data_IF_372974760718
#
_entry.id   IF_372974760718
#
_cell.length_a   1.000
_cell.length_b   1.000
_cell.length_c   1.000
_cell.angle_alpha   90.00
_cell.angle_beta   90.00
_cell.angle_gamma   90.00
#
_symmetry.space_group_name_H-M   'P 1'
#
loop_
_entity.id
_entity.type
_entity.pdbx_description
1 polymer ?
#
# COMPACT_ATOMS: atom_id res chain seq x y z
N UNK A 1 4.42 -1.97 14.76
CA UNK A 1 5.62 -2.26 15.87
C UNK A 1 6.25 -4.13 15.53
N UNK A 2 7.56 -4.17 15.75
CA UNK A 2 8.16 -5.64 15.29
C UNK A 2 8.85 -6.06 16.54
N UNK A 3 8.68 -6.96 16.88
CA UNK A 3 9.78 -7.39 18.20
C UNK A 3 10.29 -8.81 17.97
N UNK A 4 11.58 -9.16 18.09
CA UNK A 4 12.22 -10.48 17.88
C UNK A 4 12.54 -11.08 18.65
N UNK A 5 11.87 -11.68 19.89
CA UNK A 5 12.45 -12.55 20.73
C UNK A 5 13.17 -14.08 19.90
N UNK A 6 13.22 -14.77 20.94
CA UNK A 6 14.79 -15.80 20.49
C UNK A 6 14.39 -16.54 19.53
N UNK A 7 12.56 -16.99 19.41
CA UNK A 7 12.39 -18.19 18.79
C UNK A 7 10.85 -17.90 18.04
N UNK A 8 9.85 -16.95 18.64
CA UNK A 8 8.72 -16.33 18.07
C UNK A 8 8.37 -14.82 17.97
N UNK A 9 8.74 -13.71 16.85
CA UNK A 9 8.66 -13.04 16.52
C UNK A 9 7.49 -12.30 16.57
N UNK A 10 7.01 -11.19 17.56
CA UNK A 10 5.31 -10.82 17.37
C UNK A 10 5.48 -9.34 16.68
N UNK A 11 4.69 -9.21 15.67
CA UNK A 11 4.51 -8.05 14.93
C UNK A 11 2.82 -7.90 15.29
N UNK A 12 2.89 -6.31 16.11
CA UNK A 12 1.32 -5.37 15.98
C UNK A 12 1.57 -4.26 14.70
N UNK A 13 0.24 -4.65 14.78
CA UNK A 13 0.15 -3.87 12.93
C UNK A 13 -1.29 -2.81 13.85
N UNK A 14 -1.28 -1.19 12.93
CA UNK A 14 -2.12 -0.73 14.23
C UNK A 14 -2.86 0.22 12.77
N UNK A 15 -4.23 0.11 12.90
CA UNK A 15 -4.56 1.24 11.88
C UNK A 15 -4.72 2.82 12.09
N UNK A 16 -3.82 3.61 13.31
CA UNK A 16 -3.64 4.67 13.55
C UNK A 16 -2.12 4.70 14.01
N UNK A 17 -1.69 5.88 14.03
CA UNK A 17 -0.45 6.36 14.25
C UNK A 17 -0.53 6.38 15.52
N UNK A 18 -0.32 5.15 17.03
CA UNK A 18 0.20 5.32 18.11
C UNK A 18 1.73 4.92 18.86
N UNK A 19 1.93 5.77 19.78
CA UNK A 19 3.16 5.62 20.39
C UNK A 19 3.96 3.75 20.63
N UNK A 20 4.59 3.56 20.25
CA UNK A 20 4.70 2.38 20.45
C UNK A 20 6.31 1.92 21.24
N UNK A 21 6.43 1.47 22.70
CA UNK A 21 7.57 1.08 23.66
C UNK A 21 7.87 -0.16 24.05
N UNK A 22 8.93 -0.84 24.01
CA UNK A 22 9.55 -2.25 23.96
C UNK A 22 9.79 -1.84 25.64
N UNK A 23 9.61 -2.33 26.76
CA UNK A 23 10.24 -1.61 27.69
C UNK A 23 10.94 -2.82 28.63
N UNK A 24 10.53 -3.83 28.41
CA UNK A 24 11.61 -5.20 28.64
C UNK A 24 11.34 -6.22 27.98
N UNK A 25 12.47 -7.47 27.81
CA UNK A 25 12.72 -8.51 27.05
C UNK A 25 11.06 -9.01 26.70
N UNK A 26 10.77 -9.16 25.79
CA UNK A 26 9.52 -9.60 25.44
C UNK A 26 7.79 -9.09 26.05
N UNK A 27 8.24 -7.34 26.20
CA UNK A 27 7.16 -6.93 26.42
C UNK A 27 6.77 -5.98 25.83
N UNK A 28 5.76 -5.75 24.69
CA UNK A 28 5.23 -4.85 24.12
C UNK A 28 4.24 -3.71 24.10
N UNK A 29 4.26 -2.58 24.84
CA UNK A 29 2.94 -1.83 25.27
C UNK A 29 2.71 -1.01 24.23
N UNK A 30 1.73 -0.44 24.20
CA UNK A 30 1.06 0.23 23.40
C UNK A 30 0.15 1.25 24.24
N UNK A 31 0.39 2.58 23.59
CA UNK A 31 -0.31 3.71 24.53
C UNK A 31 -1.44 4.18 23.58
N UNK A 32 -2.89 4.04 24.22
CA UNK A 32 -3.95 4.52 22.98
C UNK A 32 -4.72 5.68 23.73
N UNK A 33 -4.20 6.15 24.09
CA UNK A 33 -5.27 7.56 24.73
C UNK A 33 -4.32 8.75 25.60
N UNK A 34 -4.29 9.80 26.01
CA UNK A 34 -3.54 10.18 26.50
C UNK A 34 -4.54 11.43 27.07
N UNK A 35 -4.44 11.59 28.72
CA UNK A 35 -5.06 13.46 29.20
C UNK A 35 -3.94 13.54 29.67
N UNK A 36 -3.96 14.82 29.93
CA UNK A 36 -3.31 16.06 30.59
C UNK A 36 -3.77 17.49 30.88
N UNK A 37 -3.75 17.73 31.91
CA UNK A 37 -4.61 18.65 32.57
C UNK A 37 -3.54 19.83 32.33
N UNK A 38 -2.20 19.89 32.46
CA UNK A 38 -0.61 20.69 32.26
C UNK A 38 -0.97 20.79 30.79
N UNK A 39 -0.28 22.56 30.43
CA UNK A 39 0.66 22.76 29.06
C UNK A 39 2.15 21.97 29.35
N UNK A 40 2.66 21.98 27.99
CA UNK A 40 3.75 21.97 28.33
C UNK A 40 4.86 22.79 27.59
N UNK A 41 4.10 23.75 27.78
CA UNK A 41 5.11 25.37 27.32
C UNK A 41 5.40 25.32 26.04
N UNK A 42 5.15 24.11 25.61
CA UNK A 42 5.65 24.25 23.79
C UNK A 42 4.12 25.51 22.60
N UNK A 43 3.80 26.29 23.34
CA UNK A 43 2.64 27.22 22.51
C UNK A 43 1.45 26.74 22.84
N UNK A 44 1.12 25.85 22.60
CA UNK A 44 -0.30 25.57 22.81
C UNK A 44 -1.07 25.99 23.85
N UNK A 45 -0.88 26.69 24.88
CA UNK A 45 -1.49 26.96 26.14
C UNK A 45 -2.42 26.63 26.84
N UNK A 46 -2.36 24.88 26.88
CA UNK A 46 -3.65 24.38 27.23
C UNK A 46 -3.23 23.05 27.60
N UNK A 47 -3.81 22.26 28.31
CA UNK A 47 -3.76 20.71 28.35
C UNK A 47 -4.65 19.98 27.63
N UNK A 48 -4.10 18.68 26.96
CA UNK A 48 -5.28 17.88 26.51
C UNK A 48 -6.33 17.36 27.53
N UNK A 49 -7.49 17.74 27.16
CA UNK A 49 -8.39 17.34 28.24
C UNK A 49 -9.82 17.09 27.56
N UNK A 50 -9.68 17.16 25.93
CA UNK A 50 -10.92 17.12 25.04
C UNK A 50 -11.23 15.47 24.56
N UNK A 51 -10.48 14.82 25.54
CA UNK A 51 -10.55 13.04 24.97
C UNK A 51 -12.02 12.78 24.47
N UNK A 52 -12.06 11.93 23.61
CA UNK A 52 -13.58 11.48 22.94
C UNK A 52 -13.56 9.91 22.83
N UNK A 53 -14.04 9.34 23.16
CA UNK A 53 -14.10 7.60 22.96
C UNK A 53 -13.52 7.65 21.36
N UNK A 54 -12.60 6.76 21.70
CA UNK A 54 -12.06 6.39 20.19
C UNK A 54 -11.96 4.89 20.02
N UNK A 55 -12.38 3.80 18.89
CA UNK A 55 -12.04 2.76 18.54
C UNK A 55 -10.57 2.75 17.78
N UNK A 56 -9.92 1.49 18.45
CA UNK A 56 -8.28 1.68 18.45
C UNK A 56 -8.51 -0.49 17.95
N UNK A 57 -8.22 -0.61 16.35
CA UNK A 57 -7.96 -1.58 15.89
C UNK A 57 -6.66 -1.96 15.68
N UNK A 58 -6.19 -3.20 16.13
CA UNK A 58 -5.29 -4.11 16.06
C UNK A 58 -5.27 -5.56 15.69
N UNK A 59 -4.33 -5.57 15.21
CA UNK A 59 -3.39 -7.40 14.45
C UNK A 59 -2.31 -7.66 15.18
N UNK A 60 -2.33 -8.32 15.94
CA UNK A 60 -1.09 -9.45 16.36
C UNK A 60 -0.62 -10.59 15.81
N UNK A 61 0.47 -10.43 14.98
CA UNK A 61 0.91 -11.48 14.70
C UNK A 61 1.81 -12.43 14.88
N UNK A 62 1.55 -13.95 15.29
CA UNK A 62 3.38 -14.59 15.97
C UNK A 62 3.28 -15.37 14.82
N UNK A 63 5.06 -15.47 14.16
CA UNK A 63 5.53 -16.21 13.50
C UNK A 63 6.52 -16.49 14.02
N UNK A 64 6.98 -17.87 13.20
CA UNK A 64 8.52 -18.46 13.40
C UNK A 64 9.89 -18.15 12.89
N UNK A 65 10.33 -18.21 13.21
CA UNK A 65 11.69 -17.69 12.53
C UNK A 65 12.46 -19.01 12.47
N UNK A 66 13.22 -19.17 10.94
CA UNK A 66 13.72 -20.25 10.77
C UNK A 66 14.99 -19.81 10.62
N UNK A 67 16.27 -20.72 11.52
CA UNK A 67 17.60 -20.26 11.26
C UNK A 67 18.24 -19.93 10.29
N UNK A 68 18.57 -18.99 9.85
CA UNK A 68 19.83 -18.79 8.67
C UNK A 68 20.84 -19.51 8.87
N UNK A 69 21.50 -20.11 7.84
CA UNK A 69 22.69 -20.73 7.21
C UNK A 69 23.68 -19.16 7.45
N UNK A 70 23.66 -18.53 7.35
CA UNK A 70 24.73 -17.17 7.08
C UNK A 70 24.11 -16.31 8.06
N UNK A 71 25.03 -15.59 9.48
CA UNK A 71 24.65 -14.63 10.09
C UNK A 71 24.19 -13.20 9.08
N UNK A 72 22.81 -13.08 9.02
CA UNK A 72 22.68 -11.58 8.85
C UNK A 72 23.44 -11.04 8.93
N UNK A 73 24.46 -9.80 8.85
CA UNK A 73 24.94 -8.62 9.36
C UNK A 73 24.36 -7.83 10.18
N UNK A 74 25.08 -7.58 11.44
CA UNK A 74 24.15 -6.87 12.65
C UNK A 74 23.20 -5.67 11.94
N UNK A 75 22.32 -6.06 11.37
CA UNK A 75 21.15 -4.50 10.61
C UNK A 75 20.34 -4.09 11.60
N UNK A 76 20.48 -2.90 11.33
CA UNK A 76 19.81 -2.14 12.39
C UNK A 76 18.39 -2.15 11.31
N UNK A 77 18.16 -2.68 10.60
CA UNK A 77 16.92 -3.12 9.88
C UNK A 77 16.33 -4.21 9.63
N UNK A 78 14.71 -4.49 10.35
CA UNK A 78 13.86 -5.20 10.02
C UNK A 78 12.87 -5.37 8.84
N UNK A 79 12.54 -6.26 8.62
CA UNK A 79 11.55 -6.51 7.47
C UNK A 79 10.60 -7.38 7.77
N UNK A 80 9.29 -6.97 7.58
CA UNK A 80 7.98 -7.73 8.39
C UNK A 80 7.95 -8.70 6.77
N UNK A 81 7.28 -10.19 7.80
CA UNK A 81 6.84 -11.23 6.52
C UNK A 81 5.90 -10.64 5.51
N UNK A 82 5.62 -11.64 4.37
CA UNK A 82 4.62 -11.32 3.54
C UNK A 82 3.15 -11.23 4.55
N UNK A 83 2.79 -12.26 5.38
CA UNK A 83 1.66 -12.01 5.87
C UNK A 83 1.28 -10.36 6.70
N UNK A 84 2.66 -10.05 7.65
CA UNK A 84 3.05 -8.91 8.49
C UNK A 84 2.29 -7.97 7.40
N UNK A 85 2.61 -7.92 6.24
CA UNK A 85 2.57 -6.62 5.38
C UNK A 85 0.98 -7.21 4.55
N UNK A 86 0.19 -7.61 4.68
CA UNK A 86 -1.07 -7.93 4.26
C UNK A 86 -1.60 -7.83 5.27
N UNK A 87 -1.41 -7.91 6.46
CA UNK A 87 -2.21 -8.39 7.71
C UNK A 87 -2.35 -6.16 7.85
N UNK A 88 -1.08 -5.81 7.65
CA UNK A 88 -1.09 -3.85 7.71
C UNK A 88 -1.73 -3.40 6.49
N UNK A 89 -2.27 -3.95 5.83
CA UNK A 89 -2.96 -3.44 4.34
C UNK A 89 -4.26 -3.75 4.41
N UNK A 90 -4.56 -4.55 5.33
CA UNK A 90 -6.05 -4.99 5.56
C UNK A 90 -6.83 -4.24 6.43
N UNK A 91 -5.86 -3.17 7.45
CA UNK A 91 -5.75 -2.33 8.43
C UNK A 91 -6.64 -1.00 7.82
N UNK A 92 -5.21 -0.79 7.04
CA UNK A 92 -5.38 0.60 6.17
C UNK A 92 -5.89 0.71 4.86
N UNK A 93 -6.50 -0.60 4.52
CA UNK A 93 -7.54 -0.20 2.65
C UNK A 93 -8.26 -1.13 2.72
N UNK A 94 -9.68 -1.19 4.22
CA UNK A 94 -10.53 -2.09 4.29
C UNK A 94 -11.42 -2.09 3.06
N UNK A 95 -12.47 -3.19 2.67
CA UNK A 95 -13.37 -3.37 1.68
C UNK A 95 -14.44 -1.93 2.05
N UNK A 96 -14.85 -1.06 1.01
CA UNK A 96 -15.47 -0.35 1.00
C UNK A 96 -17.02 -1.01 0.71
N UNK A 97 -17.97 -1.00 1.40
CA UNK A 97 -19.38 -1.81 1.47
C UNK A 97 -19.94 -0.35 0.83
N UNK A 98 -20.49 -0.69 -0.60
CA UNK A 98 -21.75 -0.11 -0.87
C UNK A 98 -23.11 -0.70 -0.64
N UNK A 99 -24.32 -0.02 -0.03
CA UNK A 99 -25.53 -0.20 -0.09
C UNK A 99 -25.69 0.59 -0.99
N UNK A 100 -26.54 -0.68 -1.85
CA UNK A 100 -27.40 0.16 -2.78
C UNK A 100 -29.12 -0.20 -2.33
N UNK A 101 -30.04 1.05 -2.74
CA UNK A 101 -31.63 0.26 -2.72
C UNK A 101 -31.71 -0.51 -3.80
N UNK A 102 -31.98 -1.67 -3.68
CA UNK A 102 -33.23 -2.75 -5.20
C UNK A 102 -34.11 -1.83 -4.94
N UNK A 103 -34.17 -0.76 -5.41
CA UNK A 103 -35.50 0.10 -6.05
C UNK A 103 -35.92 0.29 -7.56
N UNK A 104 -37.11 -0.10 -8.22
CA UNK A 104 -37.17 -0.17 -9.72
C UNK A 104 -37.02 -0.97 -10.50
N UNK A 105 -38.10 -2.59 -9.96
CA UNK A 105 -38.01 -3.62 -10.98
C UNK A 105 -38.52 -3.04 -12.66
N UNK A 106 -37.52 -2.87 -13.31
CA UNK A 106 -37.26 -2.79 -14.70
C UNK A 106 -36.30 -2.47 -15.41
N UNK A 107 -35.19 -2.23 -14.79
CA UNK A 107 -33.58 -2.51 -15.07
C UNK A 107 -33.37 -3.93 -15.60
N UNK A 108 -33.34 -4.57 -16.33
CA UNK A 108 -32.62 -5.46 -16.65
C UNK A 108 -31.03 -5.56 -16.62
N UNK A 109 -30.81 -4.65 -16.02
CA UNK A 109 -29.02 -4.30 -15.57
C UNK A 109 -28.94 -5.92 -15.05
N UNK A 110 -28.17 -6.57 -15.58
CA UNK A 110 -27.82 -7.86 -14.75
C UNK A 110 -26.60 -7.15 -13.76
N UNK A 111 -27.04 -7.06 -12.76
CA UNK A 111 -26.24 -7.09 -11.50
C UNK A 111 -25.50 -7.90 -11.65
N UNK A 112 -23.81 -7.40 -12.52
CA UNK A 112 -23.08 -8.28 -12.49
C UNK A 112 -21.98 -8.63 -11.15
N UNK A 113 -22.87 -9.79 -10.60
CA UNK A 113 -21.79 -9.97 -9.26
C UNK A 113 -20.83 -9.95 -9.00
N UNK A 114 -19.77 -10.06 -9.72
CA UNK A 114 -18.88 -9.24 -10.01
C UNK A 114 -17.90 -8.44 -10.83
N UNK A 115 -17.45 -8.13 -10.94
CA UNK A 115 -16.49 -7.07 -12.10
C UNK A 115 -15.37 -6.65 -11.39
N UNK A 116 -14.23 -7.40 -12.14
CA UNK A 116 -13.02 -6.82 -12.04
C UNK A 116 -12.71 -6.30 -12.95
N UNK A 117 -12.24 -5.06 -12.33
CA UNK A 117 -11.16 -3.91 -13.34
C UNK A 117 -9.94 -4.46 -13.54
N UNK A 118 -9.33 -5.25 -13.41
CA UNK A 118 -8.15 -6.01 -13.20
C UNK A 118 -7.88 -7.20 -14.26
N UNK A 119 -7.16 -7.38 -14.99
CA UNK A 119 -7.22 -8.76 -15.88
C UNK A 119 -6.72 -9.50 -14.96
N UNK A 120 -5.26 -8.97 -14.45
CA UNK A 120 -4.31 -10.39 -13.55
C UNK A 120 -4.46 -9.64 -12.13
N UNK A 121 -4.52 -10.62 -11.15
CA UNK A 121 -4.05 -9.95 -9.37
C UNK A 121 -2.70 -8.95 -9.71
N UNK A 122 -2.22 -8.12 -8.88
CA UNK A 122 -0.71 -7.96 -8.34
C UNK A 122 0.05 -9.09 -8.09
N UNK A 123 1.43 -9.12 -8.39
CA UNK A 123 2.06 -9.97 -7.22
C UNK A 123 2.00 -9.67 -5.90
N UNK A 124 2.01 -10.64 -5.25
CA UNK A 124 1.64 -10.53 -3.52
C UNK A 124 2.96 -9.56 -2.84
N UNK A 125 3.57 -9.49 -3.43
CA UNK A 125 4.68 -8.32 -2.75
C UNK A 125 4.93 -7.42 -3.37
N UNK A 126 3.59 -7.20 -4.18
CA UNK A 126 3.76 -5.56 -5.14
C UNK A 126 2.43 -5.19 -4.66
N UNK A 127 2.21 -3.89 -3.74
CA UNK A 127 1.10 -3.18 -3.57
C UNK A 127 1.35 -1.51 -4.77
N UNK A 128 0.20 -1.55 -5.10
CA UNK A 128 -0.82 -0.71 -5.65
C UNK A 128 -0.96 0.94 -4.51
N UNK A 129 0.34 1.89 -4.14
CA UNK A 129 0.18 2.91 -3.52
C UNK A 129 -0.88 3.84 -4.18
N UNK A 130 -1.29 4.03 -5.49
CA UNK A 130 -2.16 4.75 -5.56
C UNK A 130 -1.90 4.86 -7.21
N UNK A 131 -3.37 5.07 -7.79
CA UNK A 131 -4.06 5.34 -9.07
C UNK A 131 -4.59 6.76 -9.35
N UNK A 132 -4.81 7.37 -10.10
CA UNK A 132 -5.13 8.26 -10.83
C UNK A 132 -5.41 9.05 -12.38
N UNK A 133 -6.18 9.01 -12.71
CA UNK A 133 -6.10 9.75 -13.70
C UNK A 133 -5.43 11.13 -13.77
N UNK A 134 -4.71 11.41 -14.80
CA UNK A 134 -4.12 12.32 -15.29
C UNK A 134 -5.20 13.60 -16.29
N UNK A 135 -5.28 15.19 -15.52
CA UNK A 135 -5.87 16.00 -16.34
C UNK A 135 -4.70 16.86 -17.17
N UNK A 136 -6.00 17.27 -17.99
CA UNK A 136 -5.28 18.83 -18.34
C UNK A 136 -5.11 19.94 -17.27
N UNK A 137 -3.91 20.85 -17.68
CA UNK A 137 -4.25 21.91 -17.05
C UNK A 137 -5.66 22.74 -17.26
N UNK A 138 -5.90 23.12 -15.87
CA UNK A 138 -6.99 24.02 -14.94
C UNK A 138 -7.49 25.17 -15.52
N UNK A 139 -8.29 25.11 -16.42
CA UNK A 139 -8.37 26.39 -16.98
C UNK A 139 -9.46 27.29 -16.03
N UNK A 140 -8.92 28.10 -15.55
CA UNK A 140 -9.47 29.17 -14.48
C UNK A 140 -10.16 30.17 -15.16
N UNK A 141 -9.82 30.84 -16.10
CA UNK A 141 -10.74 31.81 -16.84
C UNK A 141 -10.84 31.46 -18.28
N UNK A 142 -12.23 30.80 -18.13
CA UNK A 142 -13.16 30.50 -19.65
C UNK A 142 -14.61 31.61 -19.44
N UNK A 143 -15.10 31.54 -20.63
CA UNK A 143 -16.10 32.17 -20.50
C UNK A 143 -17.46 31.52 -19.27
N UNK A 144 -16.64 30.62 -18.61
CA UNK A 144 -17.89 30.08 -17.73
C UNK A 144 -17.26 30.52 -16.13
N UNK A 145 -17.87 30.67 -15.29
CA UNK A 145 -17.71 31.17 -13.90
C UNK A 145 -16.81 29.92 -13.08
N UNK A 146 -16.75 28.86 -13.48
CA UNK A 146 -16.15 27.68 -12.84
C UNK A 146 -15.02 27.34 -13.72
N UNK A 147 -14.16 27.18 -12.84
CA UNK A 147 -12.50 26.18 -13.52
C UNK A 147 -12.67 24.66 -13.78
N UNK A 148 -12.08 24.34 -15.21
CA UNK A 148 -12.68 23.58 -15.76
C UNK A 148 -11.40 22.58 -15.93
N UNK A 149 -11.41 21.40 -15.77
CA UNK A 149 -10.23 20.04 -15.56
C UNK A 149 -10.51 19.44 -16.89
N UNK A 150 -10.06 18.89 -18.37
CA UNK A 150 -10.49 17.82 -18.99
C UNK A 150 -9.82 16.40 -18.53
N UNK A 151 -10.05 15.15 -18.34
CA UNK A 151 -9.45 13.96 -17.89
C UNK A 151 -8.83 13.48 -19.71
N UNK A 152 -7.47 13.44 -18.99
CA UNK A 152 -6.29 12.77 -20.15
C UNK A 152 -6.68 11.47 -20.18
N UNK A 153 -6.49 11.07 -21.23
CA UNK A 153 -6.32 9.33 -21.79
C UNK A 153 -5.02 8.62 -21.01
N UNK A 154 -4.77 9.44 -20.15
CA UNK A 154 -3.36 8.35 -18.95
C UNK A 154 -3.64 8.67 -17.44
N UNK A 155 -3.03 7.58 -17.16
CA UNK A 155 -2.97 7.32 -15.53
C UNK A 155 -1.69 7.69 -15.27
N UNK A 156 -1.37 7.87 -13.92
CA UNK A 156 -0.19 7.48 -13.15
C UNK A 156 -0.56 6.25 -11.82
N UNK A 157 0.18 5.50 -11.66
CA UNK A 157 0.52 4.82 -11.05
C UNK A 157 1.55 4.12 -10.40
N UNK A 158 1.23 4.60 -8.76
CA UNK A 158 2.51 4.43 -8.24
C UNK A 158 2.55 2.94 -7.63
N UNK A 159 3.55 2.12 -6.92
CA UNK A 159 4.01 0.79 -6.44
C UNK A 159 4.73 0.86 -5.39
N UNK A 160 4.82 -0.10 -4.61
CA UNK A 160 5.71 -0.31 -3.79
C UNK A 160 6.26 -1.57 -3.99
N UNK A 161 6.91 -2.09 -4.00
CA UNK A 161 7.61 -4.27 -3.93
C UNK A 161 7.82 -4.08 -2.00
N UNK A 162 7.61 -4.85 -1.56
CA UNK A 162 7.94 -4.80 -0.07
C UNK A 162 9.43 -5.75 0.27
N UNK A 163 9.80 -5.12 0.35
CA UNK A 163 10.87 -5.64 1.65
C UNK A 163 11.16 -7.07 2.37
N UNK A 164 11.34 -8.52 1.78
CA UNK A 164 10.68 -9.12 2.67
C UNK A 164 11.50 -9.74 3.97
N UNK A 165 11.23 -10.34 4.73
CA UNK A 165 12.54 -11.54 5.79
C UNK A 165 12.36 -12.72 5.49
N UNK A 166 13.69 -12.74 4.60
CA UNK A 166 14.11 -14.42 4.34
C UNK A 166 14.05 -14.81 5.41
N UNK A 167 14.19 -15.11 6.73
CA UNK A 167 14.09 -16.14 7.91
C UNK A 167 12.30 -16.25 8.44
N UNK A 168 11.53 -15.56 8.10
CA UNK A 168 10.13 -15.72 8.29
C UNK A 168 9.78 -16.50 6.82
N UNK A 169 9.56 -17.59 7.40
CA UNK A 169 9.22 -18.49 6.22
C UNK A 169 7.61 -18.26 6.23
N UNK A 170 7.38 -18.10 4.47
CA UNK A 170 6.24 -17.84 3.68
C UNK A 170 6.22 -19.45 3.89
N UNK A 171 5.35 -19.79 4.54
CA UNK A 171 4.23 -20.53 4.49
C UNK A 171 3.26 -20.67 3.37
N UNK A 172 2.90 -19.57 2.91
CA UNK A 172 2.15 -19.18 2.04
C UNK A 172 2.78 -20.17 1.17
N UNK A 173 2.19 -21.50 0.27
CA UNK A 173 2.65 -22.35 -0.88
C UNK A 173 2.93 -21.16 -2.06
N UNK A 174 3.80 -21.22 -2.64
CA UNK A 174 4.76 -20.44 -3.72
C UNK A 174 3.18 -20.71 -5.24
N UNK A 175 2.91 -21.78 -4.81
CA UNK A 175 1.82 -21.66 -6.21
C UNK A 175 0.74 -21.00 -6.04
N UNK A 176 0.27 -20.53 -4.50
CA UNK A 176 -1.15 -19.64 -4.15
C UNK A 176 -1.05 -18.30 -4.30
N UNK A 177 0.40 -17.60 -4.46
CA UNK A 177 0.40 -16.38 -4.23
C UNK A 177 1.88 -16.04 -5.38
N UNK A 178 1.98 -15.51 -6.30
CA UNK A 178 3.39 -15.69 -6.35
C UNK A 178 4.26 -14.32 -6.15
N UNK A 179 5.11 -14.51 -5.42
CA UNK A 179 5.91 -13.48 -5.19
C UNK A 179 6.87 -13.78 -6.42
N UNK A 180 7.29 -12.90 -7.27
CA UNK A 180 8.10 -12.96 -8.42
C UNK A 180 9.74 -13.22 -7.17
N UNK A 181 10.09 -14.26 -7.36
CA UNK A 181 11.24 -14.80 -6.10
C UNK A 181 12.35 -14.05 -7.05
N UNK A 182 13.51 -13.49 -6.27
CA UNK A 182 14.64 -12.74 -6.20
C UNK A 182 15.52 -12.85 -7.74
N UNK A 183 15.37 -13.36 -8.54
CA UNK A 183 16.31 -12.86 -9.55
C UNK A 183 15.49 -12.41 -11.49
N UNK A 184 16.12 -11.55 -11.90
CA UNK A 184 15.57 -10.36 -12.32
C UNK A 184 14.76 -11.19 -13.86
N UNK A 185 13.95 -12.04 -13.59
CA UNK A 185 12.71 -12.64 -14.26
C UNK A 185 11.82 -11.98 -14.09
N UNK A 186 11.60 -11.60 -12.55
CA UNK A 186 10.59 -10.97 -11.86
C UNK A 186 9.78 -9.45 -12.53
N UNK A 187 9.78 -9.44 -13.56
CA UNK A 187 9.16 -8.16 -14.45
C UNK A 187 7.78 -8.71 -14.78
N UNK A 188 6.57 -7.83 -13.90
CA UNK A 188 5.06 -7.96 -14.31
C UNK A 188 4.72 -7.03 -15.01
N UNK A 189 3.81 -8.01 -16.08
CA UNK A 189 2.93 -6.88 -17.27
C UNK A 189 2.37 -5.78 -16.66
N UNK A 190 2.75 -5.09 -17.19
CA UNK A 190 1.74 -3.63 -16.33
C UNK A 190 1.25 -3.19 -17.95
N UNK A 191 1.18 -3.48 -19.19
CA UNK A 191 0.66 -2.99 -20.29
C UNK A 191 -0.85 -3.50 -20.17
N UNK A 192 -1.10 -4.61 -19.69
CA UNK A 192 -2.26 -5.50 -19.97
C UNK A 192 -3.17 -5.53 -18.78
N UNK A 193 -3.02 -4.54 -17.34
CA UNK A 193 -2.94 -4.63 -16.36
C UNK A 193 -5.02 -4.43 -15.97
N UNK A 194 -5.44 -3.84 -17.24
CA UNK A 194 -6.65 -3.26 -17.14
C UNK A 194 -7.77 -3.99 -18.46
N UNK A 195 -9.23 -4.78 -17.81
CA UNK A 195 -9.67 -5.44 -18.45
C UNK A 195 -10.29 -4.46 -19.54
N UNK A 196 -10.35 -4.85 -21.04
CA UNK A 196 -10.98 -4.13 -21.92
C UNK A 196 -9.81 -3.09 -22.03
N UNK A 197 -8.75 -2.53 -21.67
CA UNK A 197 -7.69 -1.32 -21.99
C UNK A 197 -6.18 -2.03 -21.59
N UNK A 198 -5.52 -1.40 -22.78
CA UNK A 198 -3.95 -1.85 -22.76
C UNK A 198 -3.81 -0.80 -23.21
N UNK A 199 -2.19 -0.43 -22.45
CA UNK A 199 -1.37 0.61 -22.20
C UNK A 199 -0.34 1.11 -23.56
N UNK A 200 -1.25 1.88 -24.37
CA UNK A 200 0.18 2.38 -25.75
C UNK A 200 1.27 2.90 -25.12
N UNK A 201 1.63 3.79 -24.11
CA UNK A 201 3.18 3.69 -23.31
C UNK A 201 3.28 3.90 -22.03
N UNK A 202 4.20 3.63 -21.51
CA UNK A 202 4.54 3.47 -20.22
C UNK A 202 5.91 3.67 -20.09
N UNK A 203 5.84 5.04 -19.00
CA UNK A 203 6.62 5.85 -19.12
C UNK A 203 7.25 6.23 -17.18
N UNK A 204 8.40 6.34 -16.68
CA UNK A 204 8.86 6.53 -15.53
C UNK A 204 8.84 7.64 -15.12
N UNK A 205 8.42 8.33 -13.57
CA UNK A 205 8.74 9.43 -13.40
C UNK A 205 8.93 9.53 -11.94
N UNK A 206 8.88 10.96 -11.31
CA UNK A 206 9.08 11.04 -10.35
C UNK A 206 7.82 10.21 -9.41
N UNK A 207 8.26 10.66 -7.90
CA UNK A 207 6.84 10.36 -7.26
C UNK A 207 5.42 11.29 -7.31
N UNK A 208 5.99 12.62 -7.93
CA UNK A 208 4.63 13.67 -8.20
C UNK A 208 4.31 13.74 -9.26
N UNK A 209 5.12 12.81 -10.29
CA UNK A 209 5.11 13.31 -11.52
C UNK A 209 5.41 14.71 -12.04
N UNK A 210 6.03 15.55 -11.49
CA UNK A 210 6.28 16.45 -11.86
C UNK A 210 7.50 16.43 -12.96
N UNK A 211 8.20 15.37 -12.85
CA UNK A 211 9.77 14.93 -14.16
C UNK A 211 9.21 13.59 -13.97
N UNK A 212 9.07 13.68 -15.77
CA UNK A 212 8.93 11.81 -16.41
C UNK A 212 10.35 12.22 -16.67
N UNK A 213 10.81 10.54 -16.76
CA UNK A 213 12.45 10.36 -17.54
C UNK A 213 12.05 10.26 -18.80
N UNK A 214 12.53 11.36 -19.86
CA UNK A 214 12.51 11.53 -21.12
C UNK A 214 12.68 9.93 -21.44
N UNK A 215 13.31 8.86 -21.29
CA UNK A 215 14.01 8.26 -22.15
C UNK A 215 12.73 7.27 -21.49
N UNK A 216 11.35 6.99 -22.33
CA UNK A 216 10.55 5.96 -22.27
C UNK A 216 11.06 4.90 -22.09
N UNK A 217 10.52 3.86 -21.17
CA UNK A 217 11.33 2.32 -21.23
C UNK A 217 10.32 1.72 -22.80
N UNK A 218 11.76 1.67 -23.32
CA UNK A 218 11.18 1.54 -24.74
C UNK A 218 10.54 0.08 -24.69
N UNK A 219 8.58 0.25 -25.13
CA UNK A 219 8.08 -0.76 -25.22
C UNK A 219 8.58 -2.47 -24.59
N UNK A 220 8.88 -2.02 -23.03
CA UNK A 220 9.05 -2.42 -22.33
C UNK A 220 8.10 -3.01 -21.39
N UNK A 221 7.16 -3.56 -21.81
CA UNK A 221 5.67 -4.18 -21.08
C UNK A 221 5.89 -4.64 -19.69
N UNK A 222 6.97 -5.04 -19.48
CA UNK A 222 7.54 -5.25 -17.92
C UNK A 222 7.99 -4.42 -17.32
N UNK A 223 7.92 -4.48 -15.82
CA UNK A 223 8.36 -3.44 -14.28
C UNK A 223 9.01 -4.09 -14.17
N UNK A 224 10.33 -4.13 -13.67
CA UNK A 224 10.82 -4.96 -12.64
C UNK A 224 11.11 -3.38 -10.93
N UNK A 225 11.18 -3.94 -9.94
CA UNK A 225 11.34 -3.28 -8.73
C UNK A 225 11.94 -4.23 -8.00
N UNK A 226 13.01 -3.10 -7.79
CA UNK A 226 13.81 -3.68 -6.52
C UNK A 226 13.48 -3.89 -4.89
N UNK A 227 13.45 -4.51 -4.14
CA UNK A 227 12.82 -4.82 -2.75
C UNK A 227 13.00 -3.64 -2.10
N UNK A 228 11.51 -3.23 -1.52
CA UNK A 228 11.58 -1.79 -1.24
C UNK A 228 11.32 -0.55 -2.01
N UNK A 229 11.71 -0.62 -3.47
CA UNK A 229 11.59 0.31 -4.04
C UNK A 229 9.88 1.08 -4.35
N UNK A 230 10.14 2.54 -4.40
CA UNK A 230 9.03 3.14 -4.73
C UNK A 230 8.82 3.30 -6.63
N UNK A 231 8.17 2.86 -7.14
CA UNK A 231 8.56 3.38 -8.74
C UNK A 231 6.74 4.34 -9.15
N UNK A 232 7.00 5.22 -9.77
CA UNK A 232 5.66 5.82 -10.22
C UNK A 232 5.95 5.55 -12.06
N UNK A 233 4.34 5.06 -12.20
CA UNK A 233 4.61 4.68 -13.70
C UNK A 233 3.71 5.81 -14.23
N UNK A 234 3.71 6.98 -15.72
CA UNK A 234 2.94 6.70 -16.50
C UNK A 234 1.98 6.20 -17.63
N UNK A 235 0.61 5.69 -17.38
CA UNK A 235 0.11 5.28 -18.50
C UNK A 235 -0.73 6.18 -19.11
N UNK A 236 -0.02 5.68 -20.44
CA UNK A 236 -1.14 6.07 -21.69
C UNK A 236 -1.91 4.99 -22.82
N UNK A 237 -3.05 5.03 -22.54
CA UNK A 237 -3.79 4.18 -23.27
C UNK A 237 -4.45 4.97 -24.71
#
# INVERSE_FOLDING_TARGET
MFMKPNKFPNTVHEDQRIPNIVHEAREMQVMLDRRLAQDDDRGLGQGVEDNLLTESLFHLLLEHFVPSPSPSPAGTIGFHSLAAHHSSLRLHYPPITLAGQLGHANSTAEHRQFVSVLRRPFPCNIHPVALRTLGHPTVYFSNSSAATTQPRDEAALILHRFGLECRLGTRVAESSCPTGGADTADAFDVSNLFDGRRARSIRRGSLTLLYTNGTGIGHSEHVALEPMELATLRLAF
#
